data_IF_095218820426
#
_entry.id   IF_095218820426
#
_cell.length_a   1.000
_cell.length_b   1.000
_cell.length_c   1.000
_cell.angle_alpha   90.00
_cell.angle_beta   90.00
_cell.angle_gamma   90.00
#
_symmetry.space_group_name_H-M   'P 1'
#
loop_
_entity.id
_entity.type
_entity.pdbx_description
1 polymer ?
#
# COMPACT_ATOMS: atom_id res chain seq x y z
N UNK A 1 -26.44 51.66 33.83
CA UNK A 1 -27.89 52.20 33.99
C UNK A 1 -28.73 51.78 32.75
N UNK A 2 -29.20 51.12 33.02
CA UNK A 2 -30.49 50.59 32.23
C UNK A 2 -31.12 49.01 32.34
N UNK A 3 -31.63 49.26 33.11
CA UNK A 3 -32.38 47.69 34.42
C UNK A 3 -33.75 47.90 33.67
N UNK A 4 -34.25 46.64 33.31
CA UNK A 4 -35.83 46.00 33.41
C UNK A 4 -35.90 44.44 32.68
N UNK A 5 -36.09 43.35 33.83
CA UNK A 5 -37.06 42.92 34.15
C UNK A 5 -37.59 41.72 33.19
N UNK A 6 -37.61 40.25 33.28
CA UNK A 6 -38.21 39.76 34.32
C UNK A 6 -39.81 39.28 33.55
N UNK A 7 -40.01 38.17 33.22
CA UNK A 7 -41.08 37.41 33.75
C UNK A 7 -41.43 36.02 33.30
N UNK A 8 -41.84 35.11 34.23
CA UNK A 8 -41.78 33.82 34.90
C UNK A 8 -43.55 33.36 34.57
N UNK A 9 -43.33 32.35 33.69
CA UNK A 9 -44.37 31.54 34.11
C UNK A 9 -44.61 29.53 33.97
N UNK A 10 -45.44 29.06 35.33
CA UNK A 10 -44.86 28.19 35.17
C UNK A 10 -46.48 27.54 35.51
N UNK A 11 -46.76 26.08 35.03
CA UNK A 11 -47.66 25.14 35.61
C UNK A 11 -48.35 24.19 34.38
N UNK A 12 -48.24 22.94 35.44
CA UNK A 12 -48.98 22.14 34.79
C UNK A 12 -48.29 20.69 35.08
N UNK A 13 -48.46 20.25 36.54
CA UNK A 13 -48.87 18.78 36.75
C UNK A 13 -50.14 18.41 36.37
N UNK A 14 -50.22 16.86 36.46
CA UNK A 14 -51.10 16.23 36.42
C UNK A 14 -50.54 14.38 36.56
N UNK A 15 -50.43 14.16 38.00
CA UNK A 15 -50.45 12.84 38.16
C UNK A 15 -51.47 11.94 38.14
N UNK A 16 -52.01 10.64 37.61
CA UNK A 16 -52.40 9.72 38.57
C UNK A 16 -52.45 8.30 38.13
N UNK A 17 -52.12 6.85 38.45
CA UNK A 17 -52.81 6.00 38.66
C UNK A 17 -52.64 4.63 37.36
N UNK A 18 -52.12 3.97 37.28
CA UNK A 18 -51.94 2.68 37.56
C UNK A 18 -53.19 1.90 36.78
N UNK A 19 -53.21 1.09 36.27
CA UNK A 19 -53.73 -0.28 35.59
C UNK A 19 -52.79 -1.27 34.71
N UNK A 20 -52.36 -2.71 35.07
CA UNK A 20 -51.37 -3.45 34.18
C UNK A 20 -52.69 -4.33 33.63
N UNK A 21 -52.53 -3.93 32.53
CA UNK A 21 -53.02 -5.19 31.18
C UNK A 21 -52.22 -5.68 30.36
N UNK A 22 -51.40 -6.89 30.64
CA UNK A 22 -51.04 -7.77 29.57
C UNK A 22 -52.13 -8.23 28.31
N UNK A 23 -52.13 -7.49 27.36
CA UNK A 23 -52.37 -8.37 25.94
C UNK A 23 -51.19 -7.88 25.04
N UNK A 24 -50.20 -9.02 24.62
CA UNK A 24 -49.98 -9.55 23.42
C UNK A 24 -50.10 -8.94 21.91
N UNK A 25 -49.03 -8.30 21.17
CA UNK A 25 -48.81 -8.47 20.28
C UNK A 25 -47.46 -8.05 19.67
N UNK A 26 -46.63 -9.02 19.61
CA UNK A 26 -45.06 -8.73 19.10
C UNK A 26 -45.18 -9.55 17.88
N UNK A 27 -45.25 -9.18 16.77
CA UNK A 27 -45.05 -9.36 15.97
C UNK A 27 -43.63 -9.35 15.35
N UNK A 28 -42.31 -10.29 15.80
CA UNK A 28 -40.70 -10.59 15.09
C UNK A 28 -40.89 -12.19 14.70
N UNK A 29 -40.61 -11.78 13.40
CA UNK A 29 -40.18 -13.09 12.50
C UNK A 29 -38.81 -13.87 13.32
N UNK A 30 -39.32 -14.63 13.22
CA UNK A 30 -37.93 -16.02 14.43
C UNK A 30 -37.26 -16.30 13.48
N UNK A 31 -35.79 -15.87 13.92
CA UNK A 31 -34.68 -15.94 13.30
C UNK A 31 -34.59 -17.79 14.07
N UNK A 32 -34.67 -18.70 12.70
CA UNK A 32 -34.30 -19.91 13.13
C UNK A 32 -33.00 -20.38 12.91
N UNK A 33 -32.56 -20.42 14.30
CA UNK A 33 -30.97 -20.39 14.82
C UNK A 33 -31.07 -22.28 14.63
N UNK A 34 -30.23 -22.73 13.04
CA UNK A 34 -29.97 -23.43 12.57
C UNK A 34 -28.76 -23.31 13.03
N UNK A 35 -28.32 -24.16 14.18
CA UNK A 35 -27.30 -24.52 15.14
C UNK A 35 -26.46 -25.72 14.49
N UNK A 36 -25.81 -25.32 12.98
CA UNK A 36 -24.85 -26.29 12.28
C UNK A 36 -23.63 -25.94 12.50
N UNK A 37 -23.00 -25.41 13.73
CA UNK A 37 -21.30 -25.47 13.62
C UNK A 37 -20.35 -26.39 13.30
N UNK A 38 -20.54 -27.12 11.73
CA UNK A 38 -19.61 -27.41 11.05
C UNK A 38 -18.16 -26.48 11.03
N UNK A 39 -17.15 -27.08 11.58
CA UNK A 39 -15.62 -26.59 11.96
C UNK A 39 -15.32 -26.52 10.68
N UNK A 40 -15.64 -26.37 9.29
CA UNK A 40 -15.03 -26.42 7.91
C UNK A 40 -16.09 -25.18 6.85
N UNK A 41 -15.07 -24.16 7.52
CA UNK A 41 -15.24 -22.75 6.72
C UNK A 41 -16.76 -22.60 6.37
N UNK A 42 -16.49 -21.31 7.00
CA UNK A 42 -17.83 -20.33 7.18
C UNK A 42 -17.66 -19.67 6.13
N UNK A 43 -19.25 -19.69 5.30
CA UNK A 43 -19.51 -19.21 3.77
C UNK A 43 -18.96 -17.76 3.39
N UNK A 44 -18.17 -17.85 2.23
CA UNK A 44 -17.91 -16.29 2.09
C UNK A 44 -19.16 -15.37 1.50
N UNK A 45 -19.13 -14.00 2.10
CA UNK A 45 -20.74 -13.56 1.65
C UNK A 45 -21.04 -13.41 -0.43
N UNK A 46 -21.85 -13.61 -0.76
CA UNK A 46 -22.12 -13.49 -2.32
C UNK A 46 -21.22 -12.47 -3.25
N UNK A 47 -20.75 -11.69 -2.56
CA UNK A 47 -19.95 -10.47 -3.84
C UNK A 47 -18.82 -11.48 -3.86
N UNK A 48 -18.09 -11.87 -2.65
CA UNK A 48 -16.57 -12.25 -2.68
C UNK A 48 -16.77 -13.83 -3.23
N UNK A 49 -17.90 -14.56 -3.27
CA UNK A 49 -17.92 -15.79 -3.76
C UNK A 49 -18.41 -15.69 -5.47
N UNK A 50 -18.50 -14.59 -6.09
CA UNK A 50 -18.36 -14.46 -7.35
C UNK A 50 -17.45 -13.72 -7.97
N UNK A 51 -17.14 -13.39 -6.90
CA UNK A 51 -15.47 -12.42 -7.49
C UNK A 51 -14.23 -13.07 -6.98
N UNK A 52 -14.21 -14.73 -6.37
CA UNK A 52 -13.24 -15.30 -5.65
C UNK A 52 -12.79 -14.74 -5.05
N UNK A 53 -12.98 -13.54 -3.97
CA UNK A 53 -12.02 -12.85 -3.19
C UNK A 53 -12.01 -13.82 -1.92
N UNK A 54 -11.25 -13.23 -0.87
CA UNK A 54 -11.03 -13.55 0.49
C UNK A 54 -12.28 -12.65 1.18
N UNK A 55 -12.95 -13.53 1.70
CA UNK A 55 -14.36 -13.12 3.03
C UNK A 55 -13.60 -12.99 4.36
N UNK A 56 -13.80 -11.90 4.81
CA UNK A 56 -13.18 -11.62 6.36
C UNK A 56 -14.38 -11.89 7.24
N UNK A 57 -16.32 -11.84 6.89
CA UNK A 57 -16.87 -12.43 7.25
C UNK A 57 -17.57 -11.64 8.06
N UNK A 58 -17.12 -10.21 8.56
CA UNK A 58 -17.60 -9.45 9.43
C UNK A 58 -19.44 -8.62 9.08
N UNK A 59 -19.89 -9.12 9.87
CA UNK A 59 -21.23 -8.73 9.59
C UNK A 59 -21.68 -7.55 10.13
N UNK A 60 -22.33 -6.22 9.49
CA UNK A 60 -23.62 -6.72 8.24
C UNK A 60 -22.47 -6.48 6.69
N UNK A 61 -21.22 -5.98 6.96
CA UNK A 61 -20.81 -6.03 5.41
C UNK A 61 -18.94 -6.23 5.85
N UNK A 62 -19.11 -7.26 4.78
CA UNK A 62 -17.39 -8.02 5.06
C UNK A 62 -16.26 -6.58 4.55
N UNK A 63 -15.06 -6.80 4.87
CA UNK A 63 -13.98 -5.70 4.63
C UNK A 63 -14.00 -5.92 3.08
N UNK A 64 -13.53 -6.70 1.99
CA UNK A 64 -13.66 -6.46 1.36
C UNK A 64 -15.19 -5.87 0.57
N UNK A 65 -16.26 -6.22 0.50
CA UNK A 65 -17.51 -5.10 0.36
C UNK A 65 -17.33 -3.91 0.38
N UNK A 66 -16.87 -3.40 1.69
CA UNK A 66 -17.01 -2.05 2.19
C UNK A 66 -16.83 -1.10 0.96
N UNK A 67 -15.25 -1.37 0.42
CA UNK A 67 -14.45 -0.71 -0.34
C UNK A 67 -15.24 -1.04 -1.78
N UNK A 68 -15.96 -1.56 -2.10
CA UNK A 68 -16.65 -1.76 -3.58
C UNK A 68 -18.14 -1.34 -3.60
N UNK A 69 -18.58 -0.07 -3.85
CA UNK A 69 -19.62 0.19 -4.00
C UNK A 69 -20.93 -0.13 -4.95
N UNK A 70 -20.48 -1.40 -5.06
CA UNK A 70 -21.54 -1.32 -6.54
C UNK A 70 -22.68 -2.99 -6.07
N UNK A 71 -22.00 -3.63 -4.91
CA UNK A 71 -22.88 -4.58 -4.51
C UNK A 71 -22.92 -5.05 -3.10
N UNK A 72 -24.65 -5.56 -2.85
CA UNK A 72 -24.79 -5.92 -1.34
C UNK A 72 -23.89 -7.14 -0.76
N UNK A 73 -23.43 -6.73 0.79
CA UNK A 73 -22.48 -8.05 1.35
C UNK A 73 -23.58 -9.32 1.54
N UNK A 74 -24.45 -9.72 1.11
CA UNK A 74 -25.53 -10.55 1.24
C UNK A 74 -24.81 -12.12 2.03
N UNK A 75 -25.53 -12.93 2.46
CA UNK A 75 -24.81 -14.20 2.61
C UNK A 75 -25.87 -14.97 2.74
N UNK A 76 -26.16 -15.52 0.87
CA UNK A 76 -27.05 -16.19 0.76
C UNK A 76 -26.89 -17.71 1.64
N UNK A 77 -27.34 -18.48 2.09
CA UNK A 77 -27.23 -19.81 2.75
C UNK A 77 -27.10 -20.57 1.42
N UNK A 78 -25.86 -21.22 1.14
CA UNK A 78 -25.93 -22.15 0.42
C UNK A 78 -26.86 -23.55 0.49
N UNK A 79 -27.89 -23.99 -0.86
CA UNK A 79 -28.59 -25.00 -0.72
C UNK A 79 -27.30 -25.84 -0.01
N UNK A 80 -27.73 -26.44 1.81
CA UNK A 80 -27.00 -27.45 2.32
C UNK A 80 -26.15 -28.63 0.94
N UNK A 81 -25.51 -28.68 0.69
CA UNK A 81 -25.15 -30.03 -0.62
C UNK A 81 -25.82 -31.12 0.17
N UNK A 82 -27.00 -31.52 0.34
CA UNK A 82 -27.30 -32.99 1.10
C UNK A 82 -26.13 -33.89 1.43
N UNK A 83 -25.38 -34.11 0.48
CA UNK A 83 -24.00 -35.04 -0.25
C UNK A 83 -22.98 -35.22 1.08
N UNK A 84 -22.20 -34.66 1.67
CA UNK A 84 -20.83 -34.22 1.64
C UNK A 84 -20.70 -35.56 3.47
N UNK A 85 -21.84 -36.07 3.47
CA UNK A 85 -22.14 -37.10 4.20
C UNK A 85 -22.31 -38.87 3.74
N UNK A 86 -22.85 -38.57 2.63
CA UNK A 86 -23.50 -40.02 2.29
C UNK A 86 -22.82 -40.49 1.55
N UNK A 87 -22.67 -42.18 1.72
CA UNK A 87 -21.51 -42.73 0.99
C UNK A 87 -21.94 -42.51 -0.34
N UNK A 88 -20.82 -43.41 -1.63
CA UNK A 88 -21.17 -43.48 -2.76
C UNK A 88 -22.63 -44.55 -2.58
N UNK A 89 -23.39 -45.06 -3.37
CA UNK A 89 -23.86 -46.34 -3.28
C UNK A 89 -23.32 -47.41 -4.08
N UNK A 90 -23.74 -48.61 -3.69
CA UNK A 90 -23.29 -49.69 -3.54
C UNK A 90 -22.39 -50.18 -4.35
N UNK A 91 -23.38 -49.90 -5.26
CA UNK A 91 -23.34 -50.51 -6.87
C UNK A 91 -22.31 -49.25 -7.48
N UNK A 92 -22.60 -48.38 -7.90
CA UNK A 92 -21.42 -46.90 -8.46
C UNK A 92 -20.14 -47.59 -7.34
N UNK A 93 -20.34 -47.62 -6.00
CA UNK A 93 -19.24 -47.88 -5.16
C UNK A 93 -18.12 -49.11 -5.95
N UNK A 94 -18.92 -50.43 -5.79
CA UNK A 94 -18.50 -51.66 -6.71
C UNK A 94 -17.98 -51.76 -7.97
N UNK A 95 -18.70 -50.97 -8.74
CA UNK A 95 -18.32 -50.70 -10.29
C UNK A 95 -17.29 -49.58 -10.63
N UNK A 96 -16.69 -48.96 -9.41
CA UNK A 96 -15.73 -47.59 -9.15
C UNK A 96 -16.86 -46.30 -9.92
N UNK A 97 -18.10 -46.04 -10.15
CA UNK A 97 -18.37 -45.34 -10.36
C UNK A 97 -18.96 -44.09 -10.34
N UNK A 98 -18.89 -42.45 -10.55
CA UNK A 98 -19.09 -41.22 -10.08
C UNK A 98 -20.57 -41.31 -9.52
N UNK A 99 -20.94 -41.39 -8.45
CA UNK A 99 -22.33 -41.18 -7.70
C UNK A 99 -22.15 -39.72 -7.02
N UNK A 100 -23.59 -39.24 -7.50
CA UNK A 100 -24.45 -38.30 -7.18
C UNK A 100 -24.36 -37.81 -6.04
N UNK A 101 -24.95 -39.09 -5.70
CA UNK A 101 -25.21 -39.84 -4.00
C UNK A 101 -26.91 -39.39 -3.44
N UNK A 102 -27.46 -38.79 -4.68
CA UNK A 102 -28.63 -38.42 -4.21
C UNK A 102 -30.09 -39.56 -3.76
N UNK A 103 -30.09 -39.81 -2.79
CA UNK A 103 -31.51 -40.80 -2.35
C UNK A 103 -32.90 -40.18 -2.60
N UNK A 104 -33.00 -41.64 -2.71
CA UNK A 104 -33.44 -42.55 -2.50
C UNK A 104 -32.54 -43.61 -3.72
N UNK A 105 -32.45 -43.03 -4.81
CA UNK A 105 -31.80 -43.64 -5.92
C UNK A 105 -31.01 -42.46 -6.49
N UNK A 106 -29.75 -42.67 -6.75
CA UNK A 106 -28.60 -41.56 -7.22
C UNK A 106 -28.77 -41.67 -8.59
N UNK A 107 -28.51 -40.27 -9.60
CA UNK A 107 -29.08 -40.05 -11.10
C UNK A 107 -28.17 -41.29 -12.50
N UNK A 108 -27.44 -42.18 -11.31
CA UNK A 108 -26.84 -42.59 -12.40
C UNK A 108 -27.54 -44.25 -12.42
N UNK A 109 -27.31 -44.82 -11.31
CA UNK A 109 -28.83 -45.45 -11.09
C UNK A 109 -30.61 -45.76 -11.91
N UNK A 110 -30.59 -44.11 -11.68
CA UNK A 110 -32.03 -44.01 -12.39
C UNK A 110 -31.97 -43.98 -13.78
N UNK A 111 -30.77 -43.35 -14.09
CA UNK A 111 -30.53 -43.16 -15.97
C UNK A 111 -30.30 -44.71 -16.09
N UNK A 112 -29.99 -45.40 -15.93
CA UNK A 112 -29.65 -47.07 -15.96
C UNK A 112 -30.68 -47.87 -15.81
N UNK A 113 -32.11 -47.84 -15.59
CA UNK A 113 -32.84 -48.53 -14.62
C UNK A 113 -33.00 -49.68 -13.54
N UNK A 114 -31.93 -49.31 -13.08
CA UNK A 114 -30.87 -50.00 -11.73
C UNK A 114 -32.44 -49.99 -10.68
N UNK A 115 -32.63 -50.64 -10.23
CA UNK A 115 -33.75 -50.60 -9.10
C UNK A 115 -33.24 -50.57 -7.48
N UNK A 116 -32.04 -51.45 -8.15
CA UNK A 116 -31.25 -51.89 -6.43
C UNK A 116 -30.09 -50.67 -6.35
N UNK A 117 -30.68 -49.41 -6.12
CA UNK A 117 -29.48 -48.36 -5.31
C UNK A 117 -29.51 -48.05 -4.11
N UNK A 118 -28.45 -49.33 -3.46
CA UNK A 118 -28.43 -49.48 -1.82
C UNK A 118 -27.36 -48.27 -1.34
N UNK A 119 -27.45 -47.82 -0.10
CA UNK A 119 -26.37 -47.29 0.58
C UNK A 119 -25.81 -47.57 1.90
N UNK A 120 -25.04 -48.43 1.41
CA UNK A 120 -24.09 -49.50 2.85
C UNK A 120 -23.40 -48.37 3.79
N UNK A 121 -23.78 -48.02 4.94
CA UNK A 121 -22.64 -47.26 5.64
C UNK A 121 -21.49 -47.87 5.57
N UNK A 122 -20.43 -47.54 5.48
CA UNK A 122 -18.89 -47.95 5.12
C UNK A 122 -18.63 -48.52 6.74
N UNK A 123 -18.39 -49.89 7.36
CA UNK A 123 -18.49 -50.34 8.31
C UNK A 123 -16.90 -50.18 8.73
N UNK A 124 -16.34 -49.03 9.31
CA UNK A 124 -14.60 -48.92 9.72
C UNK A 124 -14.44 -50.66 10.57
N UNK A 125 -13.63 -51.16 10.17
CA UNK A 125 -13.29 -52.31 10.53
C UNK A 125 -12.85 -51.68 11.99
N UNK A 126 -12.75 -51.78 12.93
CA UNK A 126 -12.52 -51.90 14.23
C UNK A 126 -10.85 -52.25 14.33
N UNK A 127 -9.83 -51.37 14.64
CA UNK A 127 -8.59 -52.42 14.64
C UNK A 127 -9.02 -53.11 16.32
N UNK A 128 -8.21 -54.48 15.76
CA UNK A 128 -8.67 -55.62 17.29
C UNK A 128 -8.02 -54.74 18.54
N UNK A 129 -8.73 -53.78 19.32
CA UNK A 129 -8.30 -53.49 20.58
C UNK A 129 -7.93 -54.60 21.21
N UNK A 130 -6.40 -54.23 22.02
CA UNK A 130 -5.87 -55.36 22.64
C UNK A 130 -6.81 -55.78 24.08
N UNK A 131 -6.46 -56.87 24.31
CA UNK A 131 -6.89 -57.97 25.34
C UNK A 131 -6.44 -56.85 26.75
N UNK A 132 -7.53 -56.59 27.41
CA UNK A 132 -7.70 -56.11 28.93
C UNK A 132 -6.54 -57.34 29.29
N UNK A 133 -5.91 -56.46 30.50
CA UNK A 133 -6.04 -57.57 31.52
C UNK A 133 -5.92 -56.91 32.64
N UNK A 134 -6.82 -57.69 33.76
CA UNK A 134 -7.71 -56.92 34.99
C UNK A 134 -6.51 -56.52 36.21
N UNK A 135 -6.54 -55.45 36.83
CA UNK A 135 -5.99 -55.39 38.04
C UNK A 135 -6.83 -53.93 38.82
N UNK A 136 -7.95 -54.03 39.10
CA UNK A 136 -8.10 -53.90 41.04
C UNK A 136 -8.02 -52.76 41.71
N UNK A 137 -8.83 -52.06 42.01
CA UNK A 137 -9.22 -51.19 43.06
C UNK A 137 -7.84 -49.84 43.49
N UNK A 138 -8.71 -48.85 43.98
CA UNK A 138 -9.34 -48.64 44.65
C UNK A 138 -9.83 -46.94 44.63
N UNK A 139 -10.43 -46.07 44.91
CA UNK A 139 -11.26 -44.54 44.50
C UNK A 139 -10.76 -43.66 45.32
N UNK A 140 -10.54 -42.69 45.24
CA UNK A 140 -10.67 -41.34 46.34
C UNK A 140 -10.55 -40.32 45.57
N UNK A 141 -11.46 -39.00 45.86
CA UNK A 141 -12.36 -37.43 45.26
C UNK A 141 -10.85 -36.62 45.42
N UNK A 142 -11.79 -35.95 44.96
CA UNK A 142 -11.78 -34.33 45.69
C UNK A 142 -10.70 -32.96 44.44
N UNK A 143 -11.11 -32.24 44.21
CA UNK A 143 -10.79 -30.80 43.99
C UNK A 143 -10.50 -30.00 42.85
N UNK A 144 -11.58 -29.21 42.12
CA UNK A 144 -11.14 -27.95 41.46
C UNK A 144 -9.90 -26.99 42.36
N UNK A 145 -8.80 -26.86 41.15
CA UNK A 145 -8.46 -25.27 41.53
C UNK A 145 -7.92 -25.35 39.86
N UNK A 146 -8.17 -23.10 39.69
CA UNK A 146 -8.14 -23.21 38.75
C UNK A 146 -7.00 -22.75 37.84
N UNK A 147 -6.72 -22.57 36.74
CA UNK A 147 -5.49 -22.46 35.65
C UNK A 147 -5.59 -21.32 35.49
N UNK A 148 -4.62 -20.80 36.38
CA UNK A 148 -3.76 -19.38 36.27
C UNK A 148 -2.63 -19.80 35.33
N UNK A 149 -2.37 -19.44 34.24
CA UNK A 149 -0.83 -19.55 32.96
C UNK A 149 0.08 -18.34 33.18
N UNK A 150 0.76 -18.37 34.33
CA UNK A 150 1.59 -17.75 34.26
C UNK A 150 2.75 -17.95 33.22
N UNK A 151 3.28 -16.90 32.41
CA UNK A 151 4.47 -16.77 31.54
C UNK A 151 5.63 -17.11 32.22
N UNK A 152 6.35 -18.28 31.93
CA UNK A 152 7.79 -18.56 32.61
C UNK A 152 8.98 -17.40 31.89
N UNK A 153 9.80 -16.21 32.52
CA UNK A 153 10.78 -16.03 31.78
C UNK A 153 11.87 -17.08 31.45
N UNK A 154 12.10 -17.42 29.94
CA UNK A 154 13.38 -17.63 29.60
C UNK A 154 14.33 -16.67 29.09
N UNK A 155 15.64 -16.01 29.87
CA UNK A 155 16.34 -15.73 29.30
C UNK A 155 17.49 -16.39 28.88
N UNK A 156 17.71 -16.02 27.38
CA UNK A 156 18.38 -16.47 26.49
C UNK A 156 19.31 -15.61 25.60
N UNK A 157 20.51 -15.87 25.28
CA UNK A 157 21.00 -15.20 24.61
C UNK A 157 20.68 -15.02 23.21
N UNK A 158 20.31 -13.54 22.21
CA UNK A 158 19.94 -13.71 21.39
C UNK A 158 21.20 -13.53 20.48
N UNK A 159 21.23 -14.40 19.19
CA UNK A 159 22.10 -14.22 18.15
C UNK A 159 21.25 -13.80 16.99
N UNK A 160 21.67 -12.74 16.37
CA UNK A 160 20.66 -12.09 15.44
C UNK A 160 21.29 -12.26 14.12
N UNK A 161 20.00 -13.19 13.83
CA UNK A 161 20.52 -13.71 12.57
C UNK A 161 19.04 -12.71 11.44
N UNK A 162 19.22 -11.54 11.04
CA UNK A 162 18.87 -10.43 10.02
C UNK A 162 17.98 -11.42 9.14
N UNK A 163 16.62 -11.57 8.88
CA UNK A 163 15.61 -12.15 8.01
C UNK A 163 15.47 -10.73 6.99
N UNK A 164 16.52 -11.13 6.15
CA UNK A 164 16.26 -10.17 4.08
C UNK A 164 15.44 -11.22 3.65
N UNK A 165 14.42 -11.56 3.58
CA UNK A 165 13.92 -12.60 2.16
C UNK A 165 13.10 -11.53 1.41
N UNK A 166 13.84 -11.14 0.05
CA UNK A 166 13.72 -10.85 -1.41
C UNK A 166 12.82 -11.78 -1.53
N UNK A 167 11.57 -11.11 -1.70
CA UNK A 167 10.47 -11.64 -3.15
C UNK A 167 10.73 -11.61 -4.40
N UNK A 168 11.95 -11.86 -5.43
CA UNK A 168 11.55 -11.51 -6.85
C UNK A 168 11.57 -13.07 -7.36
N UNK A 169 10.03 -13.00 -7.92
CA UNK A 169 9.94 -14.31 -8.92
C UNK A 169 10.56 -14.18 -10.36
N UNK A 170 11.47 -14.87 -10.31
CA UNK A 170 11.89 -15.07 -11.96
C UNK A 170 11.95 -17.06 -12.49
N UNK A 171 11.51 -16.86 -13.39
CA UNK A 171 10.85 -17.88 -13.97
C UNK A 171 11.87 -18.99 -14.92
N UNK A 172 12.95 -19.74 -14.54
CA UNK A 172 12.97 -19.98 -15.80
C UNK A 172 13.01 -21.77 -15.86
N UNK A 173 12.59 -22.08 -16.92
CA UNK A 173 12.62 -23.68 -16.62
C UNK A 173 13.62 -24.73 -17.07
N UNK A 174 13.82 -25.92 -16.54
CA UNK A 174 14.43 -27.54 -17.36
C UNK A 174 15.06 -28.04 -16.50
N UNK A 175 14.74 -29.17 -16.14
CA UNK A 175 15.25 -30.48 -15.95
C UNK A 175 16.53 -30.53 -15.79
N UNK A 176 16.56 -31.71 -14.50
CA UNK A 176 16.69 -33.43 -14.54
C UNK A 176 17.75 -33.63 -13.18
N UNK A 177 17.77 -34.69 -13.21
CA UNK A 177 18.40 -36.00 -12.33
C UNK A 177 19.65 -35.62 -10.86
N UNK A 178 18.43 -36.11 -10.01
CA UNK A 178 19.56 -36.19 -8.90
C UNK A 178 20.40 -37.80 -9.48
N UNK A 179 21.10 -38.13 -8.38
CA UNK A 179 21.53 -38.67 -7.74
C UNK A 179 22.80 -38.14 -6.45
N UNK A 180 22.67 -38.40 -5.33
CA UNK A 180 23.92 -39.10 -4.30
C UNK A 180 24.75 -38.48 -3.72
N UNK A 181 25.35 -39.36 -2.46
CA UNK A 181 26.02 -38.33 -1.49
C UNK A 181 27.56 -38.27 -1.51
N UNK A 182 27.88 -37.58 -0.83
CA UNK A 182 29.11 -37.79 0.49
C UNK A 182 30.44 -37.33 -0.29
N UNK A 183 31.34 -36.67 -0.19
CA UNK A 183 32.28 -36.42 0.35
C UNK A 183 32.59 -35.18 1.15
N UNK A 184 33.09 -35.69 2.73
CA UNK A 184 34.34 -34.40 2.93
C UNK A 184 35.50 -34.13 1.96
N UNK A 185 35.51 -33.44 2.01
CA UNK A 185 37.24 -32.58 1.36
C UNK A 185 37.27 -31.15 2.21
N UNK A 186 37.89 -31.14 3.07
CA UNK A 186 39.20 -30.15 4.41
C UNK A 186 40.04 -29.61 3.25
N UNK A 187 39.71 -28.06 2.84
CA UNK A 187 40.77 -27.93 1.99
C UNK A 187 41.35 -26.26 2.89
N UNK A 188 41.86 -26.47 3.79
CA UNK A 188 42.91 -25.21 4.46
C UNK A 188 43.56 -24.38 2.36
N UNK A 189 43.34 -23.46 2.28
CA UNK A 189 44.36 -22.31 2.34
C UNK A 189 44.11 -21.13 1.76
N UNK A 190 44.49 -19.91 2.29
CA UNK A 190 44.94 -19.12 1.97
C UNK A 190 45.19 -18.49 0.38
N UNK A 191 44.30 -17.57 -0.18
CA UNK A 191 44.53 -17.09 -1.77
C UNK A 191 44.06 -15.45 -1.48
N UNK A 192 44.63 -14.61 -1.53
CA UNK A 192 44.42 -13.22 -1.55
C UNK A 192 42.95 -13.05 -2.93
N UNK A 193 41.80 -11.78 -2.62
CA UNK A 193 40.95 -11.24 -3.27
C UNK A 193 41.63 -10.58 -4.45
N UNK A 194 40.51 -11.13 -5.91
CA UNK A 194 40.71 -10.52 -7.21
C UNK A 194 40.63 -9.22 -7.39
N UNK A 195 41.32 -8.50 -7.34
CA UNK A 195 40.85 -6.89 -7.26
C UNK A 195 40.58 -6.93 -9.20
N UNK A 196 39.30 -6.60 -9.26
CA UNK A 196 38.74 -6.17 -10.45
C UNK A 196 39.28 -5.00 -11.64
N UNK A 197 40.25 -4.56 -11.49
CA UNK A 197 40.78 -3.10 -12.12
C UNK A 197 40.08 -3.66 -13.86
N UNK A 198 39.08 -2.54 -13.42
CA UNK A 198 38.16 -2.42 -15.03
C UNK A 198 39.34 -0.98 -15.74
N UNK A 199 39.93 -1.97 -16.92
CA UNK A 199 40.80 -1.05 -17.54
C UNK A 199 39.86 -0.89 -18.50
N UNK A 200 39.28 0.26 -19.03
CA UNK A 200 38.50 1.15 -19.80
C UNK A 200 39.76 1.38 -20.48
N UNK A 201 40.10 1.38 -21.32
CA UNK A 201 40.88 1.86 -22.98
C UNK A 201 39.74 2.39 -23.85
N UNK A 202 39.63 3.06 -23.77
CA UNK A 202 39.01 4.20 -24.97
C UNK A 202 40.11 3.94 -26.12
N UNK A 203 39.59 3.44 -27.36
CA UNK A 203 40.70 3.52 -28.80
C UNK A 203 40.35 5.03 -28.91
N UNK A 204 41.19 5.93 -28.94
CA UNK A 204 41.33 7.26 -29.83
C UNK A 204 40.99 6.80 -31.40
N UNK A 205 39.98 7.26 -32.02
CA UNK A 205 39.87 6.85 -33.14
C UNK A 205 40.06 8.23 -34.49
N UNK A 206 40.54 7.67 -35.25
CA UNK A 206 41.68 8.46 -36.04
C UNK A 206 41.32 10.07 -36.47
N UNK A 207 42.41 10.75 -36.10
CA UNK A 207 42.07 12.51 -36.20
C UNK A 207 41.06 12.90 -37.61
N UNK A 208 40.16 13.30 -37.30
CA UNK A 208 39.27 13.51 -38.97
C UNK A 208 40.02 15.19 -39.33
N UNK A 209 40.32 14.62 -40.45
CA UNK A 209 41.65 15.24 -41.38
C UNK A 209 40.40 16.85 -41.70
N UNK A 210 41.07 17.89 -41.40
CA UNK A 210 40.72 19.32 -41.80
C UNK A 210 40.67 19.30 -43.43
N UNK A 211 39.22 19.39 -43.89
CA UNK A 211 39.43 19.51 -45.23
C UNK A 211 39.18 21.43 -45.29
N UNK A 212 39.63 21.74 -46.29
CA UNK A 212 39.77 23.44 -46.03
C UNK A 212 38.00 23.63 -46.36
N UNK A 213 37.66 24.73 -45.55
CA UNK A 213 35.72 25.24 -46.05
C UNK A 213 36.41 26.06 -47.44
N UNK A 214 35.27 25.65 -48.61
CA UNK A 214 35.40 26.45 -49.45
C UNK A 214 34.69 27.95 -49.42
N UNK A 215 36.24 28.78 -50.01
CA UNK A 215 35.91 30.32 -49.54
C UNK A 215 34.59 31.06 -50.69
N UNK A 216 33.51 31.28 -50.68
CA UNK A 216 32.53 31.85 -51.01
C UNK A 216 32.71 32.66 -51.88
N UNK A 217 32.20 32.46 -53.10
CA UNK A 217 32.50 33.66 -54.30
C UNK A 217 31.27 35.10 -53.89
N UNK A 218 32.04 36.25 -53.66
CA UNK A 218 31.67 37.26 -53.74
C UNK A 218 30.73 37.75 -54.95
N UNK A 219 29.51 38.04 -54.82
CA UNK A 219 28.41 38.65 -55.71
C UNK A 219 28.00 40.20 -55.01
N UNK A 220 28.27 40.92 -55.95
CA UNK A 220 27.41 42.14 -54.66
C UNK A 220 25.94 42.05 -55.71
N UNK A 221 25.56 41.44 -55.05
CA UNK A 221 23.46 41.46 -55.24
C UNK A 221 22.98 41.87 -53.95
N UNK A 222 22.32 43.68 -53.80
CA UNK A 222 21.63 44.18 -53.11
C UNK A 222 20.16 43.55 -53.23
N UNK A 223 20.15 42.41 -52.66
CA UNK A 223 18.38 42.57 -52.59
C UNK A 223 18.02 42.36 -51.16
N UNK A 224 16.91 42.74 -50.80
CA UNK A 224 16.44 43.74 -49.54
C UNK A 224 15.87 42.45 -48.71
N UNK A 225 17.26 42.29 -47.96
CA UNK A 225 16.93 41.02 -46.89
C UNK A 225 15.33 41.31 -46.61
N UNK A 226 14.39 40.30 -46.59
CA UNK A 226 12.97 40.15 -45.79
C UNK A 226 13.92 39.87 -44.41
N UNK A 227 13.79 40.72 -43.62
CA UNK A 227 14.41 40.64 -41.95
C UNK A 227 13.34 39.09 -41.34
N UNK A 228 13.47 37.49 -41.99
CA UNK A 228 12.49 36.57 -41.18
C UNK A 228 13.21 36.59 -39.71
N UNK A 229 12.64 37.70 -38.80
CA UNK A 229 12.52 37.47 -37.49
C UNK A 229 12.14 35.78 -36.86
N UNK A 230 12.99 34.85 -37.44
CA UNK A 230 12.72 33.80 -36.70
C UNK A 230 12.18 33.89 -35.12
N UNK A 231 11.35 33.01 -35.21
CA UNK A 231 10.38 33.31 -33.60
C UNK A 231 11.64 32.74 -32.60
N UNK A 232 11.94 33.83 -31.69
CA UNK A 232 12.69 33.46 -30.67
C UNK A 232 12.52 31.86 -30.23
N UNK A 233 13.90 31.40 -30.00
CA UNK A 233 13.81 29.69 -29.99
C UNK A 233 12.63 29.72 -28.28
N UNK A 234 11.75 29.16 -28.98
CA UNK A 234 10.59 28.93 -27.79
C UNK A 234 10.93 28.43 -26.31
N UNK A 235 10.64 29.48 -25.50
CA UNK A 235 11.75 29.96 -23.70
C UNK A 235 11.53 27.88 -23.50
N UNK A 236 13.04 27.57 -23.49
CA UNK A 236 12.89 26.14 -22.47
C UNK A 236 11.76 26.01 -21.64
N UNK A 237 10.56 24.96 -21.83
CA UNK A 237 9.63 24.87 -20.95
C UNK A 237 10.71 23.82 -20.02
N UNK A 238 10.75 24.30 -18.73
CA UNK A 238 11.77 23.38 -17.85
C UNK A 238 10.44 23.41 -16.82
N UNK A 239 10.69 22.43 -15.67
CA UNK A 239 10.05 22.79 -14.70
C UNK A 239 10.16 23.45 -14.05
N UNK A 240 9.60 24.63 -13.20
CA UNK A 240 9.55 25.43 -12.30
C UNK A 240 9.66 24.18 -11.19
N UNK A 241 10.61 24.18 -10.07
CA UNK A 241 9.93 23.78 -8.78
C UNK A 241 9.47 24.33 -7.85
N UNK A 242 8.47 24.01 -6.94
CA UNK A 242 7.97 25.15 -6.08
C UNK A 242 8.86 25.13 -5.28
N UNK A 243 8.95 26.79 -4.53
CA UNK A 243 9.67 27.61 -3.76
C UNK A 243 8.68 28.53 -2.73
N UNK A 244 8.95 28.61 -1.52
CA UNK A 244 8.39 29.66 -0.61
C UNK A 244 9.46 29.81 0.39
N UNK A 245 9.51 31.04 1.18
CA UNK A 245 10.73 31.05 1.79
C UNK A 245 10.78 30.87 3.19
N UNK A 246 9.50 30.63 3.88
CA UNK A 246 8.75 30.25 5.02
C UNK A 246 9.35 28.24 5.13
N UNK A 247 9.40 27.86 3.72
CA UNK A 247 9.56 26.18 3.70
C UNK A 247 10.80 25.70 3.25
N UNK A 248 11.34 24.69 3.84
CA UNK A 248 12.60 24.13 3.06
C UNK A 248 11.97 23.63 2.09
N UNK A 249 13.35 23.58 1.00
CA UNK A 249 12.62 22.97 -0.15
C UNK A 249 13.28 21.75 -0.13
N UNK A 250 12.80 21.30 -1.60
CA UNK A 250 13.38 19.79 -1.71
C UNK A 250 15.06 19.55 -1.82
N UNK A 251 15.46 18.50 -2.03
CA UNK A 251 16.96 18.23 -1.72
C UNK A 251 17.52 18.83 -2.91
N UNK A 252 18.04 19.29 -3.08
CA UNK A 252 19.61 20.07 -3.87
C UNK A 252 19.23 18.83 -4.62
N UNK A 253 19.89 17.88 -5.04
CA UNK A 253 19.53 16.86 -5.88
C UNK A 253 18.47 16.48 -6.91
N UNK A 254 17.20 16.63 -6.57
CA UNK A 254 15.94 16.41 -7.30
C UNK A 254 15.86 17.87 -7.21
N UNK A 255 16.14 19.18 -6.81
CA UNK A 255 15.80 20.54 -7.65
C UNK A 255 17.15 20.41 -9.21
N UNK A 256 17.90 20.38 -9.26
CA UNK A 256 19.03 20.14 -10.15
C UNK A 256 18.51 18.87 -11.29
N UNK A 257 17.68 17.79 -10.63
CA UNK A 257 16.88 17.14 -11.97
C UNK A 257 15.89 18.04 -12.19
N UNK A 258 15.15 18.26 -11.90
CA UNK A 258 13.72 18.67 -12.07
C UNK A 258 13.93 20.19 -12.68
N UNK A 259 14.95 20.58 -12.64
CA UNK A 259 15.54 21.94 -14.31
C UNK A 259 16.10 21.45 -15.02
N UNK A 260 16.35 20.10 -15.48
CA UNK A 260 17.06 19.81 -16.58
C UNK A 260 15.43 19.08 -17.34
N UNK A 261 14.71 18.62 -16.57
CA UNK A 261 12.85 18.26 -17.26
C UNK A 261 12.32 19.36 -18.05
N UNK A 262 11.94 18.29 -19.23
CA UNK A 262 10.49 19.36 -20.36
C UNK A 262 9.77 19.06 -19.63
N UNK A 263 9.03 20.68 -19.62
CA UNK A 263 7.34 20.14 -18.96
C UNK A 263 6.40 19.51 -20.20
N UNK A 264 7.03 19.44 -21.45
CA UNK A 264 6.24 18.67 -22.47
C UNK A 264 6.00 17.29 -22.46
N UNK A 265 6.96 16.64 -21.56
CA UNK A 265 6.94 15.64 -21.07
C UNK A 265 6.23 14.94 -19.86
N UNK A 266 6.27 16.03 -19.07
CA UNK A 266 5.16 15.92 -17.41
C UNK A 266 3.34 16.72 -17.99
N UNK A 267 2.84 15.52 -16.83
CA UNK A 267 1.73 16.51 -16.86
C UNK A 267 1.52 18.01 -16.37
N UNK A 268 0.85 18.81 -17.09
CA UNK A 268 0.64 20.39 -16.48
C UNK A 268 0.32 20.48 -15.00
N UNK A 269 1.18 21.29 -14.01
CA UNK A 269 0.85 21.26 -12.71
C UNK A 269 -0.37 21.89 -12.21
N UNK A 270 -1.49 22.88 -13.13
CA UNK A 270 -2.41 23.11 -13.27
C UNK A 270 -3.40 21.63 -13.16
N UNK A 271 -3.16 20.93 -14.16
CA UNK A 271 -4.18 19.78 -14.45
C UNK A 271 -3.83 18.64 -13.57
N UNK A 272 -2.50 18.08 -12.94
CA UNK A 272 -2.61 17.41 -11.50
C UNK A 272 -3.16 17.73 -10.29
N UNK A 273 -2.98 19.53 -10.02
CA UNK A 273 -3.67 20.20 -9.00
C UNK A 273 -5.18 20.12 -8.75
N UNK A 274 -5.60 20.30 -10.13
CA UNK A 274 -7.01 20.08 -9.83
C UNK A 274 -7.28 18.62 -9.80
N UNK A 275 -7.30 17.63 -10.25
CA UNK A 275 -6.92 16.22 -10.37
C UNK A 275 -7.26 16.13 -8.77
N UNK A 276 -5.44 16.59 -8.29
CA UNK A 276 -5.69 16.14 -6.88
C UNK A 276 -6.36 16.71 -5.75
N UNK A 277 -6.88 17.99 -6.31
CA UNK A 277 -8.03 18.18 -5.71
C UNK A 277 -9.51 18.10 -5.41
N UNK A 278 -10.20 17.66 -7.04
CA UNK A 278 -10.91 16.66 -7.09
C UNK A 278 -11.04 15.40 -6.15
N UNK A 279 -9.55 14.53 -6.28
CA UNK A 279 -9.31 12.95 -5.78
C UNK A 279 -10.09 14.00 -4.26
N UNK A 280 -9.26 14.58 -3.23
CA UNK A 280 -9.07 14.90 -1.90
C UNK A 280 -10.62 15.36 -1.64
N UNK A 281 -11.19 16.49 -2.60
CA UNK A 281 -13.04 16.72 -1.97
C UNK A 281 -13.40 15.14 -2.18
N UNK A 282 -13.67 14.20 -2.58
CA UNK A 282 -14.05 12.79 -2.71
C UNK A 282 -13.90 12.07 -1.73
N UNK A 283 -12.44 11.94 -0.44
CA UNK A 283 -12.09 11.37 0.99
C UNK A 283 -13.28 12.14 1.84
N UNK A 284 -13.42 10.96 2.05
CA UNK A 284 -13.90 11.09 3.39
C UNK A 284 -13.15 12.71 4.29
N UNK A 285 -14.23 13.39 5.16
CA UNK A 285 -12.84 14.41 6.29
C UNK A 285 -11.70 13.72 7.05
N UNK A 286 -11.98 13.14 7.55
CA UNK A 286 -11.60 12.39 8.75
C UNK A 286 -9.52 11.71 7.81
N UNK A 287 -9.82 11.61 6.29
CA UNK A 287 -8.89 11.26 5.40
C UNK A 287 -8.19 12.62 5.04
N UNK A 288 -9.21 13.36 4.63
CA UNK A 288 -8.63 14.98 3.75
C UNK A 288 -7.72 15.37 5.01
N UNK A 289 -8.16 15.18 5.85
CA UNK A 289 -7.45 16.56 6.85
C UNK A 289 -6.25 15.82 6.95
N UNK A 290 -5.59 14.39 6.43
CA UNK A 290 -4.30 13.86 6.86
C UNK A 290 -3.34 12.95 5.80
N UNK A 291 -4.52 13.41 4.31
CA UNK A 291 -3.96 13.00 3.20
C UNK A 291 -3.00 13.74 2.61
N UNK A 292 -3.06 15.34 2.83
CA UNK A 292 -2.22 16.38 1.61
C UNK A 292 -2.73 18.04 2.56
N UNK A 293 -1.10 18.20 3.27
CA UNK A 293 -1.09 19.54 4.10
C UNK A 293 -0.94 20.69 2.73
N UNK A 294 -1.74 21.27 2.75
CA UNK A 294 -1.63 22.61 2.31
C UNK A 294 -0.67 23.85 2.92
N UNK A 295 -0.59 24.87 2.03
CA UNK A 295 0.73 25.34 3.16
C UNK A 295 0.18 25.85 4.55
N UNK A 296 -0.74 26.49 4.66
CA UNK A 296 -1.28 26.96 5.74
C UNK A 296 -1.27 25.83 7.27
N UNK A 297 -2.27 24.82 6.66
CA UNK A 297 -2.02 23.67 7.70
C UNK A 297 -0.74 23.23 8.21
N UNK A 298 0.07 23.15 6.73
CA UNK A 298 1.39 22.50 7.13
C UNK A 298 1.86 23.15 8.41
N UNK A 299 1.98 24.62 7.44
CA UNK A 299 3.29 25.37 8.67
C UNK A 299 2.27 25.75 9.99
N UNK A 300 1.36 25.77 10.15
CA UNK A 300 0.66 25.30 11.37
C UNK A 300 1.10 23.98 12.12
N UNK A 301 0.99 22.82 11.83
CA UNK A 301 1.50 21.74 12.47
C UNK A 301 2.52 21.53 12.49
N UNK A 302 3.64 22.35 11.76
CA UNK A 302 5.37 22.57 12.23
C UNK A 302 5.33 23.03 13.34
N UNK A 303 4.93 24.74 13.15
CA UNK A 303 4.87 25.29 14.30
C UNK A 303 4.27 24.94 15.46
N UNK A 304 3.60 23.90 15.65
CA UNK A 304 2.59 22.85 17.05
C UNK A 304 3.62 22.23 16.70
N UNK A 305 4.26 21.39 16.57
CA UNK A 305 5.48 20.68 16.77
C UNK A 305 6.49 20.83 17.06
N UNK A 306 7.01 22.35 16.58
CA UNK A 306 8.77 22.44 16.86
C UNK A 306 8.27 23.30 18.58
N UNK A 307 6.85 23.84 18.82
CA UNK A 307 7.01 23.99 20.01
C UNK A 307 6.55 23.35 21.49
N UNK A 308 6.11 22.03 20.63
CA UNK A 308 5.80 20.66 21.45
C UNK A 308 3.91 21.22 22.25
N UNK A 309 3.65 22.17 21.54
CA UNK A 309 2.23 22.34 21.82
C UNK A 309 1.18 21.86 20.71
N UNK A 310 0.59 20.83 20.67
CA UNK A 310 -0.11 20.10 19.71
C UNK A 310 -1.88 20.43 20.69
N UNK A 311 -1.83 20.98 21.24
CA UNK A 311 -3.47 21.58 22.07
C UNK A 311 -4.05 22.02 20.72
N UNK A 312 -3.63 22.87 20.05
CA UNK A 312 -4.18 23.80 19.23
C UNK A 312 -4.47 22.85 17.69
N UNK A 313 -4.09 21.77 17.41
CA UNK A 313 -4.61 21.10 16.18
C UNK A 313 -5.80 20.06 16.51
N UNK A 314 -6.90 20.00 15.49
CA UNK A 314 -7.73 19.27 15.58
C UNK A 314 -7.42 17.92 16.43
N UNK A 315 -8.50 17.00 16.92
CA UNK A 315 -8.40 15.90 17.17
C UNK A 315 -7.65 14.73 16.75
N UNK A 316 -7.67 14.80 15.35
CA UNK A 316 -7.59 13.74 13.87
C UNK A 316 -6.35 14.21 13.71
N UNK A 317 -5.45 15.44 13.63
CA UNK A 317 -4.76 15.62 13.18
C UNK A 317 -3.65 15.29 14.37
N UNK A 318 -3.94 15.55 15.44
CA UNK A 318 -3.19 15.41 16.93
C UNK A 318 -3.22 13.78 17.18
N UNK A 319 -3.92 13.07 16.85
CA UNK A 319 -3.87 11.78 17.11
C UNK A 319 -3.01 10.84 15.92
N UNK A 320 -2.72 11.57 14.17
CA UNK A 320 -1.92 10.74 13.35
C UNK A 320 -0.61 11.75 13.76
N UNK A 321 -0.40 12.66 13.93
CA UNK A 321 0.74 12.84 14.44
C UNK A 321 1.75 12.29 15.44
N UNK A 322 0.79 12.14 16.51
CA UNK A 322 1.03 11.08 17.62
C UNK A 322 1.40 9.98 17.27
N UNK A 323 0.42 8.62 15.94
CA UNK A 323 0.49 7.95 15.55
C UNK A 323 2.32 7.73 15.02
N UNK A 324 1.91 8.50 14.26
CA UNK A 324 3.68 8.57 13.06
C UNK A 324 4.69 9.12 14.01
N UNK A 325 4.69 9.90 15.37
CA UNK A 325 5.95 10.47 15.51
C UNK A 325 6.05 11.60 14.77
N UNK A 326 5.58 12.72 14.21
CA UNK A 326 5.41 13.39 13.44
C UNK A 326 6.76 14.67 14.29
N UNK A 327 7.97 15.11 13.61
CA UNK A 327 8.46 16.05 14.56
C UNK A 327 8.70 16.87 13.49
N UNK A 328 9.01 18.92 14.17
CA UNK A 328 9.83 19.35 13.35
C UNK A 328 11.16 18.89 12.67
N UNK A 329 11.69 19.42 11.47
CA UNK A 329 12.53 18.85 11.37
C UNK A 329 13.57 20.26 11.28
N UNK A 330 12.76 21.15 11.28
CA UNK A 330 13.59 23.07 11.33
C UNK A 330 13.09 23.98 12.27
N UNK A 331 14.35 24.47 13.06
CA UNK A 331 13.83 25.75 13.52
C UNK A 331 13.73 27.02 13.14
N UNK A 332 14.13 26.86 11.65
CA UNK A 332 14.23 28.49 11.02
C UNK A 332 13.13 28.50 10.13
N UNK A 333 12.64 26.83 9.56
CA UNK A 333 11.74 27.20 8.27
C UNK A 333 10.73 25.71 8.38
N UNK A 334 9.60 25.91 7.79
CA UNK A 334 8.61 24.90 7.85
C UNK A 334 8.88 23.58 7.53
N UNK A 335 9.26 22.58 7.87
CA UNK A 335 9.83 21.27 8.00
C UNK A 335 9.40 19.90 8.96
N UNK A 336 8.12 19.13 8.51
CA UNK A 336 7.71 18.15 9.31
C UNK A 336 8.73 16.72 8.75
N UNK A 337 9.09 15.91 9.69
CA UNK A 337 9.69 14.91 9.52
C UNK A 337 8.84 13.53 9.97
N UNK A 338 9.16 12.38 9.83
CA UNK A 338 8.41 11.44 10.09
C UNK A 338 9.58 10.45 10.24
N UNK A 339 9.75 9.57 11.59
CA UNK A 339 10.87 8.37 11.73
C UNK A 339 10.45 7.36 10.66
N UNK A 340 11.77 6.78 10.29
CA UNK A 340 11.96 5.68 9.71
C UNK A 340 11.50 4.00 10.68
N UNK A 341 10.65 3.46 10.15
CA UNK A 341 11.22 2.14 10.84
C UNK A 341 12.11 1.93 11.59
N UNK A 342 13.20 2.19 11.00
CA UNK A 342 14.20 1.88 11.80
C UNK A 342 14.77 2.40 12.93
N UNK A 343 14.04 3.63 13.56
CA UNK A 343 14.53 5.13 14.44
C UNK A 343 13.44 4.65 15.40
N UNK A 344 12.00 4.00 14.60
CA UNK A 344 10.54 4.00 15.06
C UNK A 344 10.83 3.19 16.37
N UNK A 345 11.98 1.80 16.31
CA UNK A 345 11.95 1.10 17.27
C UNK A 345 13.27 1.71 18.08
N UNK A 346 13.86 2.81 18.24
CA UNK A 346 15.21 3.17 19.50
C UNK A 346 14.09 3.75 20.13
N UNK A 347 15.09 4.23 21.33
CA UNK A 347 14.73 5.28 22.68
C UNK A 347 14.44 6.34 22.44
N UNK A 348 13.31 6.73 22.63
CA UNK A 348 12.88 8.61 22.55
C UNK A 348 14.29 9.43 22.75
N UNK A 349 15.11 8.89 23.58
CA UNK A 349 16.02 9.73 23.99
C UNK A 349 16.96 9.60 22.58
N UNK A 350 17.46 8.31 22.31
CA UNK A 350 18.24 8.30 20.67
C UNK A 350 17.49 9.00 19.71
N UNK A 351 16.40 9.00 19.52
CA UNK A 351 15.46 9.40 18.36
C UNK A 351 15.80 11.20 18.45
N UNK A 352 15.45 11.88 19.90
CA UNK A 352 15.54 12.71 20.05
C UNK A 352 16.90 13.77 19.61
N UNK A 353 17.95 12.65 19.75
CA UNK A 353 19.57 13.10 19.76
C UNK A 353 19.46 13.49 18.52
N UNK A 354 18.95 12.48 17.35
CA UNK A 354 19.16 12.42 16.07
C UNK A 354 18.05 13.08 15.23
N UNK A 355 16.98 13.86 15.51
CA UNK A 355 16.63 15.23 15.89
C UNK A 355 17.03 16.20 15.63
N UNK A 356 18.25 16.47 16.90
CA UNK A 356 18.51 17.56 16.86
C UNK A 356 19.84 17.63 16.09
N UNK A 357 20.55 16.85 16.00
CA UNK A 357 21.47 16.09 14.71
C UNK A 357 20.97 16.75 13.64
N UNK A 358 19.84 16.57 12.86
CA UNK A 358 19.25 16.38 12.20
C UNK A 358 19.24 17.90 11.80
N UNK A 359 18.50 18.32 12.36
CA UNK A 359 18.28 19.83 12.60
C UNK A 359 19.31 20.75 12.65
N UNK A 360 20.51 20.58 13.36
CA UNK A 360 21.76 21.59 13.38
C UNK A 360 21.91 21.59 12.32
N UNK A 361 22.57 20.24 11.13
CA UNK A 361 23.11 20.56 9.90
C UNK A 361 21.78 20.93 9.19
N UNK A 362 20.85 21.14 9.01
CA UNK A 362 19.71 22.00 7.89
C UNK A 362 19.91 23.60 8.21
N UNK A 363 19.77 23.90 9.40
CA UNK A 363 20.01 25.02 9.80
C UNK A 363 21.11 25.35 9.93
N UNK A 364 22.01 24.96 10.46
CA UNK A 364 23.16 25.08 10.69
C UNK A 364 23.99 25.58 9.68
N UNK A 365 23.91 25.26 7.86
CA UNK A 365 24.70 25.81 6.87
C UNK A 365 24.01 26.93 6.10
N UNK A 366 24.74 28.00 7.02
CA UNK A 366 24.47 29.08 6.14
C UNK A 366 24.20 29.01 4.63
N UNK A 367 23.18 29.99 4.22
CA UNK A 367 23.10 29.97 2.72
C UNK A 367 24.12 30.76 1.89
N UNK A 368 25.19 30.65 2.37
CA UNK A 368 26.50 31.10 1.52
C UNK A 368 26.85 30.05 0.60
N UNK A 369 26.67 30.81 -0.66
CA UNK A 369 26.57 30.26 -1.99
C UNK A 369 27.94 29.28 -1.99
N UNK A 370 28.32 28.07 -2.65
CA UNK A 370 28.95 27.28 -2.50
C UNK A 370 30.36 27.61 -3.66
N UNK A 371 31.10 28.15 -2.23
CA UNK A 371 32.42 28.23 -3.35
C UNK A 371 33.37 27.54 -3.96
N UNK A 372 33.32 27.62 -5.50
CA UNK A 372 33.46 26.29 -6.26
C UNK A 372 34.82 25.52 -6.17
N UNK A 373 35.75 26.06 -5.04
CA UNK A 373 37.23 25.43 -4.90
C UNK A 373 37.63 24.21 -4.41
N UNK A 374 36.36 23.92 -3.42
CA UNK A 374 36.79 22.30 -2.88
C UNK A 374 35.77 21.27 -2.68
N UNK A 375 36.62 20.41 -4.32
CA UNK A 375 35.70 19.58 -4.66
C UNK A 375 36.54 17.99 -3.54
N UNK A 376 36.35 17.83 -2.57
CA UNK A 376 36.59 16.91 -1.81
C UNK A 376 35.66 15.64 -1.85
N UNK A 377 36.21 14.29 -2.16
CA UNK A 377 35.39 13.10 -2.29
C UNK A 377 34.59 12.58 -1.45
N UNK A 378 34.11 13.63 -0.34
CA UNK A 378 33.41 13.42 0.88
C UNK A 378 31.90 13.91 0.64
N UNK A 379 31.20 13.93 -0.64
CA UNK A 379 30.22 14.34 -1.37
C UNK A 379 28.94 13.37 -1.08
N UNK A 380 29.32 11.86 -0.74
CA UNK A 380 28.40 10.77 -0.93
C UNK A 380 27.90 10.67 0.76
N UNK A 381 28.45 10.83 1.79
CA UNK A 381 28.18 11.02 2.99
C UNK A 381 27.29 11.74 3.65
N UNK A 382 27.15 13.00 2.70
CA UNK A 382 25.87 13.56 3.30
C UNK A 382 24.67 13.06 3.22
N UNK A 383 24.15 12.24 1.82
CA UNK A 383 22.62 11.65 1.92
C UNK A 383 22.41 10.69 3.23
N UNK A 384 23.21 10.43 4.08
CA UNK A 384 23.41 9.52 5.26
C UNK A 384 22.14 10.14 5.87
N UNK A 385 22.65 11.26 6.46
CA UNK A 385 21.10 11.74 7.26
C UNK A 385 19.93 12.22 6.86
N UNK A 386 19.45 11.62 5.36
CA UNK A 386 18.15 10.79 4.26
C UNK A 386 17.98 10.24 5.34
N UNK A 387 18.58 8.91 5.57
CA UNK A 387 18.13 7.81 5.52
C UNK A 387 17.76 7.33 6.99
N UNK A 388 17.38 8.70 8.24
CA UNK A 388 16.91 8.39 9.22
C UNK A 388 15.60 8.71 9.21
N UNK A 389 15.20 9.84 8.89
CA UNK A 389 13.81 9.99 8.40
C UNK A 389 12.89 10.72 6.95
N UNK A 390 11.89 10.54 7.30
CA UNK A 390 11.21 10.88 6.17
C UNK A 390 10.67 12.05 6.12
N UNK A 391 10.98 13.21 5.03
CA UNK A 391 9.86 14.42 5.23
C UNK A 391 8.88 14.05 4.71
N UNK A 392 7.84 14.88 5.28
CA UNK A 392 6.76 15.11 4.16
C UNK A 392 6.24 16.63 3.77
N UNK A 393 6.23 16.34 2.44
CA UNK A 393 6.14 17.56 1.56
C UNK A 393 4.61 17.97 1.61
N UNK A 394 4.94 19.50 1.60
CA UNK A 394 3.64 20.39 1.44
C UNK A 394 3.01 19.97 0.30
N UNK A 395 1.75 20.26 0.21
CA UNK A 395 0.91 19.49 -1.00
C UNK A 395 1.83 20.31 -2.50
N UNK A 396 2.11 21.67 -2.70
CA UNK A 396 2.39 22.17 -3.65
C UNK A 396 3.56 20.94 -4.10
N UNK A 397 4.61 20.75 -3.45
CA UNK A 397 5.49 19.76 -3.46
C UNK A 397 5.51 18.67 -3.90
N UNK A 398 3.97 18.04 -4.17
CA UNK A 398 3.88 16.34 -4.40
C UNK A 398 3.96 16.31 -5.70
N UNK A 399 3.58 17.52 -6.72
CA UNK A 399 3.68 17.66 -7.85
C UNK A 399 5.57 17.21 -8.51
N UNK A 400 6.61 18.36 -7.81
CA UNK A 400 7.63 17.65 -7.96
C UNK A 400 8.13 16.99 -7.40
N UNK A 401 8.23 16.35 -6.57
CA UNK A 401 8.55 14.92 -5.65
C UNK A 401 8.01 13.87 -6.92
N UNK A 402 7.11 13.95 -7.76
CA UNK A 402 6.05 12.78 -8.53
C UNK A 402 6.82 13.27 -9.96
N UNK A 403 6.79 14.32 -10.44
CA UNK A 403 7.72 14.86 -11.73
C UNK A 403 8.86 13.70 -11.37
N UNK A 404 10.08 13.90 -10.54
CA UNK A 404 11.63 13.49 -10.26
C UNK A 404 11.21 12.25 -10.58
N UNK A 405 10.49 11.06 -9.70
CA UNK A 405 10.29 9.90 -9.52
C UNK A 405 9.93 9.49 -11.15
N UNK A 406 9.07 10.15 -11.73
CA UNK A 406 8.43 9.78 -12.85
C UNK A 406 9.42 10.15 -14.04
N UNK A 407 10.51 10.46 -14.15
CA UNK A 407 11.31 11.04 -15.16
C UNK A 407 11.83 10.45 -16.04
N UNK A 408 11.63 8.88 -16.07
CA UNK A 408 11.49 7.44 -16.57
C UNK A 408 10.75 7.23 -17.08
N UNK A 409 9.28 7.70 -16.50
CA UNK A 409 8.47 7.25 -17.01
C UNK A 409 7.80 5.99 -16.88
N UNK A 410 8.01 5.56 -15.09
CA UNK A 410 7.93 4.28 -14.54
C UNK A 410 6.41 4.27 -14.27
N UNK A 411 6.34 2.76 -13.79
CA UNK A 411 5.12 2.48 -13.21
C UNK A 411 4.65 2.86 -11.91
N UNK A 412 3.53 3.09 -11.59
CA UNK A 412 3.58 3.57 -10.07
C UNK A 412 3.84 2.93 -8.42
N UNK A 413 4.38 1.87 -9.10
CA UNK A 413 4.98 0.68 -8.20
C UNK A 413 6.69 1.29 -7.84
N UNK A 414 7.21 1.38 -9.24
CA UNK A 414 8.26 2.17 -9.32
C UNK A 414 8.64 3.57 -8.77
N UNK A 415 7.33 4.27 -9.42
CA UNK A 415 7.43 5.92 -9.00
C UNK A 415 7.56 5.91 -7.19
N UNK A 416 6.57 4.82 -6.39
CA UNK A 416 6.40 5.12 -5.30
C UNK A 416 7.94 4.44 -4.52
N UNK A 417 8.35 3.64 -4.86
CA UNK A 417 9.84 2.75 -4.20
C UNK A 417 11.06 3.96 -4.38
N UNK A 418 11.01 4.67 -5.64
CA UNK A 418 11.72 5.94 -5.99
C UNK A 418 11.62 7.04 -4.90
N UNK A 419 10.03 7.29 -4.67
CA UNK A 419 9.74 8.28 -3.58
C UNK A 419 10.18 7.78 -2.51
N UNK A 420 9.93 6.66 -1.71
CA UNK A 420 10.60 5.73 -0.48
C UNK A 420 12.25 6.46 -0.59
N UNK A 421 12.74 5.80 -1.88
CA UNK A 421 14.39 5.73 -1.67
C UNK A 421 14.50 7.44 -1.26
N UNK A 422 13.95 7.98 -1.66
CA UNK A 422 14.43 10.01 -1.54
C UNK A 422 14.07 9.91 0.02
N UNK A 423 13.67 9.27 0.87
CA UNK A 423 12.78 9.73 2.43
C UNK A 423 11.72 10.79 2.15
N UNK A 424 10.74 10.82 1.31
CA UNK A 424 9.51 11.38 1.12
C UNK A 424 8.83 10.28 1.59
N UNK A 425 8.32 11.05 2.65
CA UNK A 425 6.94 10.34 3.10
C UNK A 425 5.21 10.80 2.63
N UNK A 426 4.30 10.25 2.72
CA UNK A 426 2.87 10.47 2.64
C UNK A 426 2.16 10.64 1.08
N UNK A 427 2.80 10.36 0.08
CA UNK A 427 2.52 10.36 -1.38
C UNK A 427 2.10 8.67 -1.91
N UNK A 428 0.82 9.08 -1.89
CA UNK A 428 0.05 7.52 -2.03
C UNK A 428 -0.10 7.02 -3.54
N UNK A 429 -0.62 6.07 -3.37
CA UNK A 429 -0.56 5.27 -4.94
C UNK A 429 -1.72 5.79 -5.47
N UNK A 430 -2.78 6.35 -5.23
CA UNK A 430 -3.72 7.17 -6.11
C UNK A 430 -2.89 8.58 -6.45
N UNK A 431 -2.52 9.41 -5.80
CA UNK A 431 -1.74 10.48 -6.49
C UNK A 431 -0.51 10.11 -7.16
N UNK A 432 -0.06 9.12 -7.49
CA UNK A 432 1.20 8.58 -8.17
C UNK A 432 0.25 8.60 -9.42
N UNK A 433 -0.81 7.50 -9.34
CA UNK A 433 -2.23 7.12 -10.59
C UNK A 433 -2.59 8.32 -11.04
N UNK A 434 -2.90 9.28 -10.09
CA UNK A 434 -3.68 10.80 -10.81
C UNK A 434 -2.41 11.23 -11.81
N UNK A 435 -1.10 11.07 -11.68
CA UNK A 435 -0.13 11.98 -11.71
C UNK A 435 0.54 10.85 -13.26
N UNK A 436 0.37 9.93 -13.39
CA UNK A 436 0.78 8.86 -14.55
C UNK A 436 -0.20 9.22 -15.33
N UNK A 437 -1.64 9.22 -15.20
CA UNK A 437 -2.94 8.90 -15.86
C UNK A 437 -2.78 10.32 -16.85
N UNK A 438 -1.95 11.06 -15.82
CA UNK A 438 -2.31 12.97 -16.81
C UNK A 438 -1.26 12.52 -17.43
N UNK A 439 0.20 12.20 -17.06
CA UNK A 439 1.40 11.84 -18.22
C UNK A 439 0.91 12.09 -19.61
N UNK A 440 1.46 12.97 -20.56
CA UNK A 440 1.63 13.04 -22.08
C UNK A 440 1.86 11.49 -22.69
N UNK A 441 3.04 11.51 -22.35
CA UNK A 441 3.61 9.75 -22.85
C UNK A 441 3.32 8.79 -22.43
N UNK A 442 2.56 8.81 -21.50
CA UNK A 442 2.11 7.11 -20.59
C UNK A 442 0.71 7.15 -21.28
N UNK A 443 0.11 7.90 -21.42
CA UNK A 443 -1.20 8.21 -21.99
C UNK A 443 -1.87 7.41 -23.12
N UNK A 444 -0.80 7.97 -24.53
CA UNK A 444 -0.83 7.63 -25.63
C UNK A 444 -0.46 6.56 -25.30
N UNK A 445 1.04 5.59 -24.71
CA UNK A 445 1.01 4.26 -24.79
C UNK A 445 -0.12 3.17 -24.63
N UNK A 446 -1.37 3.74 -23.61
CA UNK A 446 -2.08 2.96 -22.87
C UNK A 446 -3.61 3.13 -24.17
N UNK A 447 -3.59 3.47 -24.84
CA UNK A 447 -4.61 4.14 -25.94
C UNK A 447 -4.44 3.59 -27.57
N UNK A 448 -3.18 2.77 -27.65
CA UNK A 448 -2.84 2.02 -28.72
C UNK A 448 -3.18 0.89 -28.79
N UNK A 449 -3.43 -0.79 -27.55
CA UNK A 449 -3.70 -1.63 -27.67
C UNK A 449 -5.32 -1.98 -27.23
N UNK A 450 -6.32 -1.05 -27.36
CA UNK A 450 -7.69 -1.17 -26.91
C UNK A 450 -8.16 -1.32 -28.91
N UNK A 451 -8.08 -2.20 -29.48
CA UNK A 451 -8.94 -2.17 -30.69
C UNK A 451 -10.20 -1.40 -30.39
N UNK A 452 -10.61 -0.37 -31.43
CA UNK A 452 -11.31 0.17 -31.33
C UNK A 452 -12.95 -0.88 -32.28
N UNK A 453 -13.73 -1.53 -31.55
CA UNK A 453 -14.92 -2.26 -31.96
C UNK A 453 -15.89 -1.02 -32.54
N UNK A 454 -15.08 -1.32 -33.71
CA UNK A 454 -16.23 -0.51 -35.03
C UNK A 454 -17.40 -1.07 -34.60
N UNK A 455 -17.97 -0.53 -33.99
CA UNK A 455 -19.91 -1.10 -33.75
C UNK A 455 -20.57 -0.30 -35.27
N UNK A 456 -20.34 -1.09 -35.94
CA UNK A 456 -20.81 -0.91 -37.01
C UNK A 456 -22.46 -0.49 -36.97
N UNK A 457 -22.48 0.77 -37.40
CA UNK A 457 -23.74 1.12 -37.07
C UNK A 457 -24.68 0.85 -38.77
N UNK A 458 -25.32 -0.47 -38.32
CA UNK A 458 -26.11 -1.20 -39.12
C UNK A 458 -27.51 -0.85 -39.11
N UNK A 459 -27.96 0.63 -39.70
CA UNK A 459 -29.14 1.17 -40.03
C UNK A 459 -30.05 0.21 -41.13
N UNK A 460 -30.76 -0.26 -40.54
CA UNK A 460 -31.51 -1.21 -41.76
C UNK A 460 -32.58 0.26 -41.98
N UNK A 461 -32.82 -0.24 -43.62
CA UNK A 461 -34.11 0.65 -44.15
C UNK A 461 -35.24 0.39 -43.90
#
# INVERSE_FOLDING_TARGET
MAESQDETASIGEVSDDGRAVTTTTNNSPATADSAWTSRRGKARCDSCRLRNLKCDRILPTCNQCRWTPVTDCTYTPLPTPAHRGVPRCDRCRESNLKCDRAAPVCQYCRESNISDCRYTPKKRARPPSEQSQPSSRVPYNTQAQSASFMFTNISGPVETHSYNRAFVNENIQSSSSRPDAGRMIEIDRTAPAPSYQRTTSFSEGPPLALLPAPVPPSYPTQQPFISHSFPEPVRNFQIKPWSHPSFIPLPEPMLRRLGGLRSVEMPSREEFDKALEDFLSKLMPDLRETACLPPEAYATLANCLSKGNITRLSTRIRAWATCHRLCSGSDKLNLILAPRDSVFALSPEEEHRMIKEYRSSLDGQPQSLPSPSQKSDKDNANTEGSAVFERLPVQPQIYDCLAYAHRGHASSVAVLMEIRRLGIASITWPMAEIFIGLCPLCNVKGGSLAPKSSSANGGRV
#
